data_IF_766233960543
#
_entry.id   IF_766233960543
#
_cell.length_a   1.000
_cell.length_b   1.000
_cell.length_c   1.000
_cell.angle_alpha   90.00
_cell.angle_beta   90.00
_cell.angle_gamma   90.00
#
_symmetry.space_group_name_H-M   'P 1'
#
loop_
_entity.id
_entity.type
_entity.pdbx_description
1 polymer ?
#
# COMPACT_ATOMS: atom_id res chain seq x y z
N UNK A 1 1.52 1.59 -8.70
CA UNK A 1 0.44 1.79 -9.22
C UNK A 1 0.42 2.81 -9.19
N UNK A 2 0.79 4.14 -9.06
CA UNK A 2 1.16 5.57 -9.07
C UNK A 2 2.02 5.54 -10.61
N UNK A 3 0.91 6.58 -11.74
CA UNK A 3 1.40 6.61 -12.92
C UNK A 3 1.28 5.24 -13.80
N UNK A 4 0.34 4.07 -13.53
CA UNK A 4 -0.05 3.68 -14.50
C UNK A 4 -1.46 3.54 -15.65
N UNK A 5 -2.02 4.01 -14.51
CA UNK A 5 -3.58 4.81 -15.69
C UNK A 5 -3.09 5.99 -16.26
N UNK A 6 -1.99 7.18 -15.82
CA UNK A 6 -1.61 8.36 -16.62
C UNK A 6 -0.25 7.91 -18.05
N UNK A 7 0.05 6.74 -18.13
CA UNK A 7 1.08 6.13 -18.95
C UNK A 7 -0.17 5.29 -20.00
N UNK A 8 -1.28 4.99 -19.56
CA UNK A 8 -2.40 4.57 -20.88
C UNK A 8 -2.97 5.41 -21.45
N UNK A 9 -3.66 6.59 -20.94
CA UNK A 9 -4.20 7.44 -21.46
C UNK A 9 -3.92 7.89 -22.87
N UNK A 10 -4.36 8.64 -23.45
CA UNK A 10 -4.16 9.41 -24.50
C UNK A 10 -3.64 10.85 -23.79
N UNK A 11 -3.13 11.33 -24.63
CA UNK A 11 -2.29 12.63 -24.37
C UNK A 11 -3.42 13.84 -23.84
N UNK A 12 -4.40 13.77 -23.61
CA UNK A 12 -5.11 14.27 -23.00
C UNK A 12 -5.74 14.40 -21.92
N UNK A 13 -6.13 12.67 -21.56
CA UNK A 13 -6.05 12.03 -20.44
C UNK A 13 -7.56 11.82 -20.10
N UNK A 14 -8.62 11.98 -21.24
CA UNK A 14 -9.99 11.74 -21.23
C UNK A 14 -10.68 10.62 -21.12
N UNK A 15 -9.71 9.75 -21.24
CA UNK A 15 -9.92 7.91 -21.57
C UNK A 15 -9.60 7.44 -20.43
N UNK A 16 -9.85 7.98 -19.02
CA UNK A 16 -8.91 7.07 -18.12
C UNK A 16 -9.85 6.17 -17.87
N UNK A 17 -11.27 6.13 -17.95
CA UNK A 17 -12.20 5.49 -17.39
C UNK A 17 -12.24 4.44 -18.79
N UNK A 18 -11.93 4.32 -19.95
CA UNK A 18 -11.90 3.21 -20.97
C UNK A 18 -10.59 1.65 -20.27
N UNK A 19 -9.58 3.14 -19.80
CA UNK A 19 -7.72 2.46 -19.68
C UNK A 19 -8.13 1.74 -18.11
N UNK A 20 -9.24 1.89 -17.02
CA UNK A 20 -9.58 1.44 -15.76
C UNK A 20 -9.10 -0.31 -16.11
N UNK A 21 -10.40 -0.98 -16.83
CA UNK A 21 -10.17 -2.77 -16.83
C UNK A 21 -8.67 -3.06 -17.18
N UNK A 22 -7.83 -2.05 -17.97
CA UNK A 22 -6.76 -2.69 -18.45
C UNK A 22 -5.81 -2.98 -17.35
N UNK A 23 -5.85 -1.73 -16.64
CA UNK A 23 -4.65 -1.62 -15.22
C UNK A 23 -5.19 -2.26 -13.73
N UNK A 24 -6.78 -2.38 -13.84
CA UNK A 24 -7.20 -3.52 -13.07
C UNK A 24 -6.80 -4.75 -13.44
N UNK A 25 -7.23 -5.06 -14.00
CA UNK A 25 -6.74 -6.91 -14.56
C UNK A 25 -5.26 -6.88 -14.31
N UNK A 26 -4.29 -6.23 -15.10
CA UNK A 26 -3.07 -5.66 -14.51
C UNK A 26 -2.49 -6.29 -13.25
N UNK A 27 -3.19 -5.08 -12.54
CA UNK A 27 -3.11 -5.00 -11.12
C UNK A 27 -3.26 -6.55 -10.14
N UNK A 28 -4.45 -6.93 -10.58
CA UNK A 28 -4.97 -8.23 -10.02
C UNK A 28 -3.83 -9.22 -10.69
N UNK A 29 -3.57 -9.68 -11.48
CA UNK A 29 -3.06 -10.57 -12.15
C UNK A 29 -1.38 -10.36 -11.85
N UNK A 30 -0.52 -9.34 -11.60
CA UNK A 30 0.88 -9.06 -11.43
C UNK A 30 1.28 -9.48 -9.71
N UNK A 31 2.46 -9.75 -9.42
CA UNK A 31 2.67 -10.17 -8.34
C UNK A 31 3.04 -8.80 -7.40
N UNK A 32 2.54 -9.16 -6.68
CA UNK A 32 2.55 -7.83 -5.45
C UNK A 32 3.88 -8.19 -4.56
N UNK A 33 4.53 -7.11 -4.51
CA UNK A 33 6.26 -6.58 -3.49
C UNK A 33 6.10 -7.31 -2.67
N UNK A 34 5.20 -7.16 -1.77
CA UNK A 34 4.78 -7.59 0.16
C UNK A 34 4.94 -8.98 -0.25
N UNK A 35 3.38 -9.27 -0.70
CA UNK A 35 2.49 -10.90 -0.84
C UNK A 35 3.85 -12.10 -1.19
N UNK A 36 4.12 -11.45 -2.14
CA UNK A 36 4.83 -11.90 -2.99
C UNK A 36 4.02 -13.02 -4.22
N UNK A 37 2.24 -12.61 -3.78
CA UNK A 37 1.36 -13.49 -4.66
C UNK A 37 -0.01 -12.59 -5.86
N UNK A 38 -0.29 -13.07 -6.28
CA UNK A 38 -1.25 -12.40 -7.38
C UNK A 38 -2.53 -12.14 -6.48
N UNK A 39 -3.03 -10.71 -6.40
CA UNK A 39 -4.60 -10.72 -5.93
C UNK A 39 -5.77 -11.77 -6.24
N UNK A 40 -5.68 -12.00 -7.36
CA UNK A 40 -6.38 -12.80 -8.29
C UNK A 40 -6.34 -14.40 -7.67
N UNK A 41 -5.21 -14.46 -7.46
CA UNK A 41 -4.90 -16.37 -7.06
C UNK A 41 -5.62 -16.21 -5.45
N UNK A 42 -4.97 -15.83 -4.63
CA UNK A 42 -5.95 -15.31 -3.60
C UNK A 42 -6.99 -14.80 -3.31
N UNK A 43 -7.41 -14.28 -4.47
CA UNK A 43 -9.21 -14.38 -4.15
C UNK A 43 -9.60 -15.60 -4.57
N UNK A 44 -9.36 -16.17 -5.84
CA UNK A 44 -10.41 -16.98 -6.49
C UNK A 44 -9.47 -18.62 -6.12
N UNK A 45 -8.38 -18.64 -5.35
CA UNK A 45 -7.65 -20.13 -5.44
C UNK A 45 -6.87 -20.28 -6.65
N UNK A 46 -6.39 -19.85 -8.01
CA UNK A 46 -6.14 -20.42 -8.76
C UNK A 46 -5.68 -19.08 -9.86
N UNK A 47 -4.76 -19.14 -10.39
CA UNK A 47 -3.78 -18.35 -11.11
C UNK A 47 -4.77 -18.11 -12.77
N UNK A 48 -4.47 -16.75 -12.94
CA UNK A 48 -5.41 -16.11 -14.10
C UNK A 48 -4.87 -16.33 -14.95
N UNK A 49 -5.78 -17.20 -16.23
CA UNK A 49 -5.56 -17.49 -17.42
C UNK A 49 -5.20 -16.20 -18.44
N UNK A 50 -4.26 -16.16 -18.66
CA UNK A 50 -3.77 -14.99 -20.07
C UNK A 50 -3.68 -15.28 -21.23
N UNK A 51 -4.48 -14.19 -22.31
CA UNK A 51 -4.87 -14.70 -23.81
C UNK A 51 -3.40 -15.49 -24.46
N UNK A 52 -1.88 -15.58 -23.53
CA UNK A 52 -1.20 -15.50 -23.85
C UNK A 52 -0.39 -16.88 -22.95
N UNK A 53 -1.35 -17.06 -22.02
CA UNK A 53 -0.67 -18.57 -21.62
C UNK A 53 -1.36 -19.85 -22.44
N UNK A 54 -0.31 -20.25 -22.47
CA UNK A 54 -0.49 -21.45 -24.04
C UNK A 54 -1.72 -22.10 -23.10
N UNK A 55 -2.99 -22.69 -23.72
CA UNK A 55 -3.68 -23.00 -23.18
C UNK A 55 -3.45 -24.86 -23.09
N UNK A 56 -2.84 -24.80 -21.36
CA UNK A 56 -2.70 -26.00 -20.86
C UNK A 56 -4.79 -26.90 -21.37
N UNK A 57 -4.76 -27.54 -21.97
CA UNK A 57 -5.81 -28.09 -22.05
C UNK A 57 -6.59 -28.26 -20.93
N UNK A 58 -8.06 -26.97 -21.50
CA UNK A 58 -9.23 -26.62 -20.83
C UNK A 58 -9.47 -27.72 -20.19
N UNK A 59 -8.60 -27.59 -18.59
CA UNK A 59 -9.03 -28.53 -17.33
C UNK A 59 -10.46 -28.86 -17.13
N UNK A 60 -10.94 -29.70 -17.57
CA UNK A 60 -12.42 -30.23 -17.22
C UNK A 60 -12.25 -30.49 -15.83
N UNK A 61 -13.06 -28.76 -15.69
CA UNK A 61 -13.33 -28.89 -14.06
C UNK A 61 -14.32 -29.32 -13.52
N UNK A 62 -14.71 -30.85 -14.22
CA UNK A 62 -16.50 -30.97 -13.88
C UNK A 62 -16.42 -32.59 -13.79
N UNK A 63 -15.19 -33.51 -13.15
CA UNK A 63 -15.53 -34.38 -12.65
C UNK A 63 -14.79 -34.57 -11.70
N UNK A 64 -13.63 -34.37 -10.51
CA UNK A 64 -12.88 -34.57 -9.72
C UNK A 64 -14.21 -33.71 -7.93
N UNK A 65 -14.44 -34.61 -7.74
CA UNK A 65 -15.22 -34.59 -6.08
C UNK A 65 -14.53 -34.03 -5.15
N UNK A 66 -12.98 -33.78 -5.41
CA UNK A 66 -11.92 -33.69 -4.63
C UNK A 66 -11.44 -32.25 -4.45
N UNK A 67 -12.08 -31.44 -5.73
CA UNK A 67 -11.39 -30.35 -5.94
C UNK A 67 -11.39 -29.49 -4.90
N UNK A 68 -12.92 -28.93 -4.76
CA UNK A 68 -13.38 -27.88 -3.58
C UNK A 68 -11.90 -27.74 -2.38
N UNK A 69 -11.72 -29.37 -1.87
CA UNK A 69 -10.78 -29.61 -0.99
C UNK A 69 -9.23 -29.30 -1.08
N UNK A 70 -9.03 -29.49 -2.55
CA UNK A 70 -7.96 -29.62 -3.04
C UNK A 70 -7.90 -27.72 -2.65
N UNK A 71 -8.50 -27.09 -3.58
CA UNK A 71 -8.58 -25.63 -3.34
C UNK A 71 -8.52 -24.98 -2.26
N UNK A 72 -8.98 -25.31 -0.86
CA UNK A 72 -9.03 -25.04 0.22
C UNK A 72 -7.70 -25.03 1.07
N UNK A 73 -7.30 -25.82 0.89
CA UNK A 73 -6.15 -26.48 1.07
C UNK A 73 -4.53 -25.52 0.95
N UNK A 74 -4.82 -25.24 -0.94
CA UNK A 74 -4.17 -24.41 -1.44
C UNK A 74 -3.87 -23.27 -0.90
N UNK A 75 -5.12 -22.40 -1.22
CA UNK A 75 -5.67 -21.27 -0.81
C UNK A 75 -5.42 -20.97 1.34
N UNK A 76 -5.18 -22.06 2.11
CA UNK A 76 -4.54 -21.78 3.35
C UNK A 76 -3.14 -21.93 3.14
N UNK A 77 -2.53 -22.56 2.41
CA UNK A 77 -0.78 -22.57 2.34
C UNK A 77 -0.42 -20.85 1.69
N UNK A 78 -1.48 -20.52 0.57
CA UNK A 78 -0.93 -19.22 0.17
C UNK A 78 -1.19 -18.37 1.02
N UNK A 79 -2.58 -18.06 1.83
CA UNK A 79 -2.36 -16.81 3.24
C UNK A 79 -1.47 -17.25 3.94
N UNK A 80 -1.15 -18.32 4.39
CA UNK A 80 -0.18 -18.54 5.29
C UNK A 80 1.33 -17.78 4.78
N UNK A 81 1.75 -18.20 3.89
CA UNK A 81 2.98 -17.67 3.24
C UNK A 81 2.71 -16.04 2.91
N UNK A 82 1.68 -15.82 2.13
CA UNK A 82 1.63 -14.07 2.38
C UNK A 82 1.77 -13.32 3.68
N UNK A 83 1.04 -14.18 4.60
CA UNK A 83 1.02 -13.19 5.89
C UNK A 83 2.56 -13.13 6.91
N UNK A 84 3.36 -14.57 6.24
CA UNK A 84 4.71 -14.31 6.82
C UNK A 84 5.73 -12.90 5.95
N UNK A 85 5.05 -13.02 4.48
CA UNK A 85 5.38 -11.89 3.96
C UNK A 85 5.64 -10.39 3.79
N UNK A 86 4.40 -10.24 4.65
CA UNK A 86 3.89 -9.47 5.07
C UNK A 86 4.18 -8.40 6.14
N UNK A 87 4.77 -9.62 7.39
CA UNK A 87 5.27 -9.40 8.41
C UNK A 87 6.78 -9.48 8.29
N UNK A 88 7.14 -9.77 7.68
CA UNK A 88 8.69 -9.86 7.04
C UNK A 88 8.98 -8.16 6.62
N UNK A 89 8.03 -8.00 5.45
CA UNK A 89 8.19 -6.89 4.67
C UNK A 89 7.80 -5.48 6.04
N UNK A 90 7.27 -5.34 7.10
CA UNK A 90 6.44 -4.80 7.84
C UNK A 90 7.75 -4.23 8.78
N UNK A 91 8.55 -5.26 9.01
CA UNK A 91 9.77 -5.49 10.08
C UNK A 91 11.09 -4.53 9.72
N UNK A 92 11.14 -4.90 8.40
CA UNK A 92 12.16 -4.38 7.15
C UNK A 92 11.66 -3.24 7.30
N UNK A 93 10.32 -2.45 6.64
CA UNK A 93 10.02 -1.28 6.24
C UNK A 93 10.25 -0.46 7.94
N UNK A 94 9.88 -1.00 9.15
CA UNK A 94 9.96 -0.85 10.52
C UNK A 94 11.31 -0.07 10.60
N UNK A 95 12.59 -0.82 10.61
CA UNK A 95 14.19 -1.16 10.44
C UNK A 95 14.82 0.18 9.89
N UNK A 96 13.92 0.22 7.89
CA UNK A 96 14.40 1.34 7.62
C UNK A 96 14.17 2.76 7.55
N UNK A 97 12.63 2.51 8.45
CA UNK A 97 12.48 3.70 8.50
C UNK A 97 12.64 4.43 10.72
N UNK A 98 13.27 3.78 10.87
CA UNK A 98 13.69 4.27 12.65
C UNK A 98 15.34 4.59 12.15
N UNK A 99 15.77 4.04 11.55
CA UNK A 99 17.63 4.26 10.99
C UNK A 99 17.97 5.78 11.06
N UNK A 100 16.81 6.51 10.32
CA UNK A 100 16.94 7.63 10.26
C UNK A 100 16.02 8.94 10.94
N UNK A 101 15.55 7.78 12.04
CA UNK A 101 14.65 9.13 12.79
C UNK A 101 15.31 9.09 14.06
N UNK A 102 15.50 10.43 14.37
CA UNK A 102 15.71 11.05 16.10
C UNK A 102 14.64 10.81 16.72
N UNK A 103 14.66 10.85 18.30
CA UNK A 103 14.40 10.34 19.11
C UNK A 103 13.70 11.85 19.71
N UNK A 104 12.81 12.22 19.42
CA UNK A 104 12.54 13.75 19.87
C UNK A 104 12.12 13.66 21.05
N UNK A 105 12.42 14.24 22.22
CA UNK A 105 11.41 14.10 23.55
C UNK A 105 11.48 15.33 23.73
N UNK A 106 9.70 15.53 23.07
CA UNK A 106 9.01 17.00 23.61
C UNK A 106 8.80 16.99 24.95
N UNK A 107 8.57 17.76 25.74
CA UNK A 107 7.95 17.79 27.03
C UNK A 107 6.47 19.13 26.85
N UNK A 108 5.94 18.71 27.57
CA UNK A 108 4.98 20.01 27.82
C UNK A 108 5.57 21.34 28.69
N UNK A 109 5.33 22.10 27.88
CA UNK A 109 6.21 23.61 28.12
C UNK A 109 6.95 23.90 27.19
N UNK A 110 7.34 22.96 26.35
CA UNK A 110 8.25 23.16 25.10
C UNK A 110 7.65 23.88 24.00
N UNK A 111 8.63 25.07 23.34
CA UNK A 111 8.44 25.73 22.47
C UNK A 111 8.25 24.81 21.04
N UNK A 112 7.54 24.25 20.35
CA UNK A 112 7.30 24.33 19.15
C UNK A 112 7.14 24.80 17.85
N UNK A 113 8.11 24.95 17.13
CA UNK A 113 6.95 25.36 15.63
C UNK A 113 6.55 23.90 14.38
N UNK A 114 5.48 24.53 13.61
CA UNK A 114 4.50 23.68 13.50
C UNK A 114 5.45 24.01 11.67
N UNK A 115 4.90 23.17 11.24
CA UNK A 115 4.96 22.50 9.54
C UNK A 115 3.57 23.15 9.01
N UNK A 116 3.90 24.16 8.06
CA UNK A 116 2.78 24.81 7.45
C UNK A 116 2.41 23.99 6.64
N UNK A 117 0.86 23.62 6.05
CA UNK A 117 0.47 22.38 5.36
C UNK A 117 -0.14 23.43 3.96
N UNK A 118 0.16 24.47 3.62
CA UNK A 118 -0.33 25.05 2.48
C UNK A 118 0.82 25.91 1.70
N UNK A 119 1.88 25.33 1.35
CA UNK A 119 3.14 26.04 0.79
C UNK A 119 2.90 26.41 -0.47
N UNK A 120 2.58 27.36 -1.19
CA UNK A 120 2.28 27.78 -2.12
C UNK A 120 3.15 27.75 -3.39
N UNK A 121 4.46 28.82 -2.31
CA UNK A 121 5.70 29.17 -3.49
C UNK A 121 6.82 28.61 -3.51
N UNK A 122 8.06 28.28 -3.32
CA UNK A 122 9.33 27.94 -3.05
C UNK A 122 10.09 28.78 -1.95
N UNK A 123 9.29 29.70 -1.47
CA UNK A 123 9.71 30.98 -0.87
C UNK A 123 8.88 31.12 0.86
N UNK A 124 7.71 30.80 0.50
CA UNK A 124 6.86 30.66 1.30
C UNK A 124 7.53 29.75 2.98
N UNK A 125 7.29 30.80 4.13
CA UNK A 125 7.82 30.35 4.88
C UNK A 125 6.85 28.74 5.61
N UNK A 126 7.89 27.98 5.82
CA UNK A 126 8.00 26.42 6.05
C UNK A 126 6.98 26.00 7.08
N UNK A 127 7.34 26.87 8.32
CA UNK A 127 7.01 26.46 9.38
C UNK A 127 6.21 27.81 10.44
N UNK A 128 5.19 27.56 10.82
CA UNK A 128 4.53 28.70 11.58
C UNK A 128 4.93 28.00 13.31
N UNK A 129 4.72 29.17 13.83
CA UNK A 129 5.06 29.40 15.36
C UNK A 129 5.36 30.82 15.96
N UNK A 130 5.87 30.83 17.23
CA UNK A 130 6.34 29.50 18.30
C UNK A 130 4.44 29.51 18.99
N UNK A 131 4.51 28.20 19.13
CA UNK A 131 3.65 27.39 19.91
C UNK A 131 4.01 26.38 21.00
N UNK A 132 3.56 26.24 22.30
CA UNK A 132 3.62 25.83 23.80
C UNK A 132 2.77 24.46 22.99
N UNK A 133 3.63 23.41 23.81
CA UNK A 133 3.11 22.26 23.94
C UNK A 133 2.14 22.55 25.56
N UNK A 134 1.04 21.90 25.27
CA UNK A 134 0.01 22.05 26.73
C UNK A 134 -0.45 20.94 26.85
N UNK A 135 -0.17 19.89 26.19
CA UNK A 135 -0.26 18.31 26.86
C UNK A 135 -0.32 17.27 25.38
N UNK A 136 0.30 16.68 26.40
CA UNK A 136 1.01 15.02 25.23
C UNK A 136 -0.36 13.91 25.44
N UNK A 137 -0.82 13.59 24.12
CA UNK A 137 -1.84 12.66 24.04
C UNK A 137 -1.25 11.22 23.70
N UNK A 138 -0.03 11.21 23.42
CA UNK A 138 0.75 9.74 22.87
C UNK A 138 2.01 10.00 22.88
N UNK A 139 2.62 8.75 22.28
CA UNK A 139 4.01 8.83 22.19
C UNK A 139 4.65 10.05 21.26
N UNK A 140 3.64 10.61 20.32
CA UNK A 140 4.45 11.25 19.25
C UNK A 140 3.32 11.93 18.99
N UNK A 141 1.99 12.86 19.62
CA UNK A 141 0.94 13.19 19.79
C UNK A 141 0.81 14.37 20.98
N UNK A 142 0.78 15.88 20.10
CA UNK A 142 0.76 16.62 21.17
C UNK A 142 -0.09 17.67 20.88
N UNK A 143 -1.15 18.71 21.94
CA UNK A 143 -1.27 19.37 21.50
C UNK A 143 -1.21 20.63 21.93
N UNK A 144 -1.10 21.89 21.16
CA UNK A 144 -0.25 23.17 21.08
C UNK A 144 -0.83 24.40 21.03
N UNK A 145 -0.37 25.16 21.45
CA UNK A 145 -1.11 26.05 20.86
C UNK A 145 -0.53 27.63 21.13
N UNK A 146 -0.99 28.63 20.07
CA UNK A 146 0.03 29.33 19.45
C UNK A 146 0.24 30.31 20.41
N UNK A 147 1.56 31.02 21.00
CA UNK A 147 1.95 31.97 21.80
C UNK A 147 1.90 33.13 21.91
N UNK A 148 0.77 33.56 21.72
CA UNK A 148 -0.22 35.01 21.11
C UNK A 148 0.73 36.18 22.34
#
# INVERSE_FOLDING_TARGET
>A
MDGKIAALCNERRTNWDEVLQYVTFNYNTSIHATTKQTPFEMMHGRQATLPFDQQKEIISLTQDPEHGEKIRIYLEKLVNEARKNILKSQQQYKARYDLNRHNLSLKVDDLVLVKTRNIRNKFDIRYEGPFKIIKQLGIKTFIVQHVK
#
